data_IF_500824880305
#
_entry.id   IF_500824880305
#
_cell.length_a   1.000
_cell.length_b   1.000
_cell.length_c   1.000
_cell.angle_alpha   90.00
_cell.angle_beta   90.00
_cell.angle_gamma   90.00
#
_symmetry.space_group_name_H-M   'P 1'
#
loop_
_entity.id
_entity.type
_entity.pdbx_description
1 polymer ?
#
# COMPACT_ATOMS: atom_id res chain seq x y z
N UNK A 1 42.16 -21.10 -22.22
CA UNK A 1 41.24 -20.43 -23.30
C UNK A 1 39.68 -20.52 -22.54
N UNK A 2 39.61 -21.58 -22.40
CA UNK A 2 37.99 -22.17 -21.64
C UNK A 2 37.55 -21.30 -20.41
N UNK A 3 38.44 -21.29 -19.70
CA UNK A 3 37.99 -20.52 -17.84
C UNK A 3 37.77 -18.87 -18.36
N UNK A 4 38.54 -18.58 -18.88
CA UNK A 4 38.16 -16.73 -19.74
C UNK A 4 36.33 -16.34 -20.38
N UNK A 5 36.18 -17.74 -21.07
CA UNK A 5 34.42 -17.39 -21.48
C UNK A 5 33.83 -17.61 -20.70
N UNK A 6 33.95 -18.58 -19.83
CA UNK A 6 33.21 -18.81 -18.94
C UNK A 6 32.92 -17.78 -17.98
N UNK A 7 34.09 -17.26 -17.53
CA UNK A 7 34.10 -15.96 -17.00
C UNK A 7 33.47 -14.69 -17.39
N UNK A 8 33.24 -14.69 -18.85
CA UNK A 8 33.09 -13.51 -19.37
C UNK A 8 30.98 -13.79 -19.21
N UNK A 9 31.00 -15.45 -19.45
CA UNK A 9 29.61 -15.44 -19.68
C UNK A 9 28.87 -14.74 -18.18
N UNK A 10 29.67 -15.36 -17.01
CA UNK A 10 28.71 -15.15 -15.88
C UNK A 10 28.83 -13.82 -15.69
N UNK A 11 29.80 -12.81 -16.06
CA UNK A 11 30.02 -11.08 -15.51
C UNK A 11 28.51 -10.35 -16.51
N UNK A 12 28.32 -10.82 -17.66
CA UNK A 12 27.33 -10.49 -18.47
C UNK A 12 26.05 -10.84 -17.99
N UNK A 13 25.62 -12.13 -17.66
CA UNK A 13 24.25 -12.45 -16.72
C UNK A 13 24.74 -11.78 -15.34
N UNK A 14 25.03 -11.54 -14.52
CA UNK A 14 24.89 -10.22 -13.81
C UNK A 14 24.50 -8.90 -14.03
N UNK A 15 25.45 -8.43 -14.96
CA UNK A 15 24.96 -7.20 -15.64
C UNK A 15 23.62 -6.65 -16.43
N UNK A 16 22.96 -8.49 -16.94
CA UNK A 16 21.87 -8.09 -17.81
C UNK A 16 21.02 -8.20 -16.07
N UNK A 17 21.22 -9.36 -14.98
CA UNK A 17 20.08 -9.58 -13.84
C UNK A 17 20.21 -7.77 -12.85
N UNK A 18 21.44 -7.09 -13.01
CA UNK A 18 21.39 -5.83 -12.38
C UNK A 18 20.82 -5.11 -13.55
N UNK A 19 20.90 -5.14 -14.01
CA UNK A 19 20.15 -3.76 -15.08
C UNK A 19 18.24 -4.35 -14.97
N UNK A 20 17.97 -5.32 -15.04
CA UNK A 20 16.87 -5.92 -14.94
C UNK A 20 16.28 -5.62 -13.17
N UNK A 21 16.75 -5.71 -12.51
CA UNK A 21 16.68 -5.47 -10.88
C UNK A 21 16.40 -3.72 -10.91
N UNK A 22 17.69 -2.96 -11.30
CA UNK A 22 17.56 -1.74 -11.41
C UNK A 22 16.24 -1.00 -12.06
N UNK A 23 15.87 -1.64 -13.36
CA UNK A 23 14.49 -1.42 -13.90
C UNK A 23 13.73 -1.62 -13.14
N UNK A 24 13.09 -2.23 -12.24
CA UNK A 24 12.55 -2.62 -11.80
C UNK A 24 12.43 -2.17 -10.39
N UNK A 25 13.16 -1.38 -9.61
CA UNK A 25 13.20 -0.43 -8.84
C UNK A 25 12.94 0.67 -9.30
N UNK A 26 12.80 1.27 -10.37
CA UNK A 26 12.17 2.66 -11.01
C UNK A 26 11.26 2.28 -11.40
N UNK A 27 10.21 1.49 -11.07
CA UNK A 27 9.04 1.41 -12.30
C UNK A 27 7.90 1.38 -10.90
N UNK A 28 7.25 2.16 -10.86
CA UNK A 28 5.46 2.24 -10.06
C UNK A 28 4.93 1.52 -10.88
N UNK A 29 3.86 0.55 -10.36
CA UNK A 29 2.65 -0.15 -10.49
C UNK A 29 1.19 0.90 -10.31
N UNK A 30 -0.17 0.01 -10.84
CA UNK A 30 -1.10 0.01 -10.97
C UNK A 30 -1.74 0.22 -9.14
N UNK A 31 -1.58 -0.78 -8.03
CA UNK A 31 -1.22 -0.52 -7.01
C UNK A 31 -0.74 0.39 -6.28
N UNK A 32 0.66 0.53 -6.36
CA UNK A 32 1.41 1.89 -5.59
C UNK A 32 0.86 2.87 -6.51
N UNK A 33 0.68 3.18 -7.53
CA UNK A 33 0.30 4.73 -7.66
C UNK A 33 -1.55 4.76 -7.02
N UNK A 34 -2.23 3.95 -7.14
CA UNK A 34 -3.31 4.03 -6.01
C UNK A 34 -3.43 4.01 -4.76
N UNK A 35 -2.36 3.49 -4.60
CA UNK A 35 -2.67 3.55 -2.70
C UNK A 35 -1.42 5.06 -2.54
N UNK A 36 -0.71 5.34 -3.15
CA UNK A 36 -0.04 6.63 -2.86
C UNK A 36 -0.93 8.06 -2.85
N UNK A 37 -1.38 7.86 -4.34
CA UNK A 37 -2.75 8.68 -4.53
C UNK A 37 -3.39 9.12 -3.42
N UNK A 38 -4.41 7.99 -3.26
CA UNK A 38 -5.30 7.69 -1.85
C UNK A 38 -4.33 8.76 -0.98
N UNK A 39 -3.12 7.97 -0.33
CA UNK A 39 -2.35 8.20 1.12
C UNK A 39 -2.38 10.01 1.05
N UNK A 40 -2.33 10.78 -0.15
CA UNK A 40 -1.93 11.94 -0.27
C UNK A 40 -3.92 12.67 -0.73
N UNK A 41 -4.68 12.07 -0.70
CA UNK A 41 -5.91 12.82 -0.84
C UNK A 41 -6.23 13.65 -2.62
N UNK A 42 -4.92 12.79 -3.37
CA UNK A 42 -4.61 13.27 -4.93
C UNK A 42 -6.49 12.47 -5.84
N UNK A 43 -6.86 13.33 -6.91
CA UNK A 43 -7.58 12.52 -7.44
C UNK A 43 -7.43 12.20 -8.79
N UNK A 44 -7.29 11.21 -9.32
CA UNK A 44 -7.37 10.95 -10.75
C UNK A 44 -6.76 11.86 -11.86
N UNK A 45 -7.47 13.31 -11.37
CA UNK A 45 -7.25 14.17 -12.45
C UNK A 45 -5.79 15.12 -12.29
N UNK A 46 -5.75 15.46 -11.47
CA UNK A 46 -4.18 15.63 -10.66
C UNK A 46 -3.10 14.67 -11.26
N UNK A 47 -3.22 13.45 -11.13
CA UNK A 47 -2.19 12.76 -11.74
C UNK A 47 -2.22 12.84 -13.05
N UNK A 48 -3.25 13.22 -13.87
CA UNK A 48 -3.64 12.98 -15.87
C UNK A 48 -2.98 14.13 -15.60
N UNK A 49 -3.10 15.25 -15.35
CA UNK A 49 -2.21 17.01 -15.66
C UNK A 49 -1.15 16.67 -14.89
N UNK A 50 -0.24 15.99 -14.34
CA UNK A 50 0.95 15.86 -14.21
C UNK A 50 1.99 14.97 -15.29
N UNK A 51 0.73 14.11 -15.82
CA UNK A 51 1.83 12.90 -16.93
C UNK A 51 1.43 13.47 -18.27
N UNK A 52 0.46 14.26 -18.25
CA UNK A 52 0.06 14.53 -19.71
C UNK A 52 -1.44 13.95 -20.01
N UNK A 53 -2.00 12.84 -19.84
CA UNK A 53 -2.85 12.38 -19.82
C UNK A 53 -4.34 12.36 -19.55
N UNK A 54 -5.23 12.19 -19.85
CA UNK A 54 -6.79 12.20 -19.37
C UNK A 54 -6.90 11.57 -18.41
N UNK A 55 -7.80 11.59 -16.72
CA UNK A 55 -7.89 11.53 -15.96
C UNK A 55 -8.83 10.27 -15.78
N UNK A 56 -9.67 9.88 -17.00
CA UNK A 56 -10.08 8.45 -17.51
C UNK A 56 -8.64 7.22 -17.72
N UNK A 57 -8.27 7.97 -18.84
CA UNK A 57 -6.54 7.01 -18.80
C UNK A 57 -6.26 6.38 -17.28
N UNK A 58 -5.64 7.60 -16.42
CA UNK A 58 -5.40 6.86 -15.20
C UNK A 58 -6.35 6.13 -14.60
N UNK A 59 -7.49 6.53 -14.33
CA UNK A 59 -8.53 5.93 -13.43
C UNK A 59 -8.57 4.31 -14.39
N UNK A 60 -8.16 4.00 -15.46
CA UNK A 60 -8.52 2.83 -16.16
C UNK A 60 -7.08 2.00 -16.27
N UNK A 61 -6.07 2.71 -15.91
CA UNK A 61 -4.85 1.93 -15.42
C UNK A 61 -4.60 1.59 -14.33
N UNK A 62 -5.14 2.65 -13.03
CA UNK A 62 -5.40 2.08 -11.62
C UNK A 62 -6.08 0.87 -11.72
N UNK A 63 -7.02 0.44 -11.83
CA UNK A 63 -8.06 -0.77 -12.16
C UNK A 63 -7.87 -2.07 -12.31
N UNK A 64 -8.19 -3.33 -11.82
CA UNK A 64 -7.73 -4.46 -12.02
C UNK A 64 -8.46 -5.07 -12.91
N UNK A 65 -7.95 -5.62 -14.69
CA UNK A 65 -8.57 -5.93 -15.47
C UNK A 65 -7.62 -5.45 -16.32
N UNK A 66 -7.41 -4.77 -16.74
CA UNK A 66 -5.97 -4.11 -17.69
C UNK A 66 -5.08 -4.91 -18.44
N UNK A 67 -4.75 -4.77 -19.52
CA UNK A 67 -3.98 -5.76 -20.03
C UNK A 67 -2.64 -6.10 -19.62
N UNK A 68 -1.75 -6.60 -19.20
CA UNK A 68 -0.67 -6.45 -18.51
C UNK A 68 0.19 -5.71 -19.70
N UNK A 69 0.49 -5.87 -21.12
CA UNK A 69 0.92 -4.96 -21.98
C UNK A 69 0.73 -3.84 -22.19
N UNK A 70 -0.69 -3.18 -21.96
CA UNK A 70 -1.14 -1.88 -21.74
C UNK A 70 -0.63 -1.13 -20.27
N UNK A 71 -0.75 -2.09 -19.44
CA UNK A 71 -0.21 -1.21 -17.94
C UNK A 71 1.39 -1.03 -17.95
N UNK A 72 1.68 -1.68 -18.82
CA UNK A 72 3.51 -2.28 -18.51
C UNK A 72 3.89 -1.00 -19.34
N UNK A 73 2.91 -0.52 -20.91
CA UNK A 73 3.64 0.50 -21.17
C UNK A 73 3.41 1.93 -20.71
N UNK A 74 2.39 2.06 -20.30
CA UNK A 74 2.38 3.06 -19.01
C UNK A 74 2.83 3.76 -18.23
N UNK A 75 3.55 2.31 -17.40
CA UNK A 75 4.23 2.99 -16.24
C UNK A 75 5.63 2.81 -16.77
N UNK A 76 6.21 2.10 -17.83
CA UNK A 76 7.44 2.39 -18.57
C UNK A 76 7.55 4.19 -18.41
N UNK A 77 6.42 4.34 -19.72
CA UNK A 77 6.47 6.02 -20.17
C UNK A 77 6.38 6.95 -18.70
N UNK A 78 5.78 6.68 -17.82
CA UNK A 78 5.14 7.61 -16.77
C UNK A 78 5.98 7.35 -15.52
N UNK A 79 6.49 6.46 -15.48
CA UNK A 79 7.26 6.33 -13.71
C UNK A 79 7.49 7.27 -13.40
N UNK A 80 9.32 7.40 -14.19
CA UNK A 80 10.10 8.46 -13.25
C UNK A 80 9.56 9.80 -12.80
N UNK A 81 8.52 10.42 -13.63
CA UNK A 81 7.88 11.49 -13.13
C UNK A 81 6.94 11.22 -11.69
N UNK A 82 6.26 10.33 -12.09
CA UNK A 82 5.01 9.79 -11.01
C UNK A 82 6.22 9.38 -9.22
N UNK A 83 7.26 8.87 -9.73
CA UNK A 83 8.14 8.62 -8.48
C UNK A 83 8.67 9.56 -8.20
N UNK A 84 8.84 10.77 -9.14
CA UNK A 84 9.70 12.22 -8.03
C UNK A 84 9.12 13.14 -7.86
N UNK A 85 7.58 12.59 -8.66
CA UNK A 85 6.45 14.06 -8.18
C UNK A 85 6.26 13.63 -6.26
N UNK A 86 5.71 12.08 -6.09
CA UNK A 86 5.54 11.42 -5.04
C UNK A 86 6.44 12.02 -4.40
N UNK A 87 7.73 11.35 -4.30
CA UNK A 87 9.09 11.76 -3.59
C UNK A 87 9.12 13.10 -3.09
N UNK A 88 9.08 13.63 -3.66
CA UNK A 88 9.65 15.70 -3.38
C UNK A 88 8.36 16.13 -2.81
N UNK A 89 7.19 16.06 -3.61
CA UNK A 89 5.75 16.71 -3.23
C UNK A 89 5.23 16.18 -1.68
N UNK A 90 5.45 15.36 -1.58
CA UNK A 90 4.56 14.07 -0.80
C UNK A 90 5.43 13.15 0.42
N UNK A 91 7.09 13.27 -0.02
CA UNK A 91 7.62 11.99 0.92
C UNK A 91 7.18 10.39 0.54
N UNK A 92 6.76 10.29 -0.71
CA UNK A 92 6.28 8.98 -0.37
C UNK A 92 7.41 8.65 -1.39
N UNK A 93 8.10 7.32 -1.23
CA UNK A 93 9.14 6.40 -1.86
C UNK A 93 8.45 5.29 -2.06
N UNK A 94 8.78 4.16 -3.20
CA UNK A 94 8.98 3.16 -3.81
C UNK A 94 9.98 2.01 -3.24
N UNK A 95 10.30 1.48 -2.57
CA UNK A 95 11.94 0.85 -1.93
C UNK A 95 11.75 -0.38 -3.47
N UNK A 96 10.81 -0.75 -3.57
CA UNK A 96 10.74 -2.03 -4.76
C UNK A 96 9.03 -2.55 -5.37
N UNK A 97 9.16 -2.94 -5.90
CA UNK A 97 7.50 -2.91 -7.39
C UNK A 97 6.29 -3.46 -5.96
N UNK A 98 6.84 -3.63 -4.71
CA UNK A 98 5.45 -4.31 -4.12
C UNK A 98 5.28 -3.66 -2.73
N UNK A 99 5.92 -2.57 -2.46
CA UNK A 99 6.36 -1.46 -1.11
C UNK A 99 6.11 0.18 -1.53
N UNK A 100 5.17 0.52 -0.80
CA UNK A 100 5.26 1.84 -0.62
C UNK A 100 5.56 2.32 0.57
N UNK A 101 6.43 3.13 0.79
CA UNK A 101 6.99 4.53 2.53
C UNK A 101 7.17 5.51 2.40
N UNK A 102 6.10 5.94 3.46
CA UNK A 102 6.47 7.40 3.92
C UNK A 102 8.11 8.08 4.67
N UNK A 103 8.12 8.94 4.32
CA UNK A 103 9.55 9.13 4.79
C UNK A 103 9.09 10.48 6.10
N UNK A 104 8.53 9.89 6.49
CA UNK A 104 8.24 10.76 7.68
C UNK A 104 9.99 11.69 8.84
N UNK A 105 9.55 12.69 8.94
CA UNK A 105 10.83 13.88 9.39
C UNK A 105 11.53 13.13 10.82
N UNK A 106 12.63 12.97 11.00
CA UNK A 106 13.52 12.21 12.07
C UNK A 106 12.84 12.72 13.24
N UNK A 107 12.24 13.80 13.71
CA UNK A 107 11.42 14.24 14.57
C UNK A 107 10.04 13.03 15.25
N UNK A 108 9.64 12.58 13.66
CA UNK A 108 8.61 12.18 14.20
C UNK A 108 8.83 10.56 14.33
N UNK A 109 9.98 10.15 13.91
CA UNK A 109 10.50 8.20 13.73
C UNK A 109 11.06 8.46 15.26
N UNK A 110 11.20 9.55 15.58
CA UNK A 110 12.15 9.30 17.23
C UNK A 110 11.24 9.59 18.49
N UNK A 111 10.02 9.93 18.16
CA UNK A 111 8.36 9.75 18.78
C UNK A 111 7.78 8.45 18.97
N UNK A 112 8.25 8.15 17.73
CA UNK A 112 7.05 6.62 17.91
C UNK A 112 7.51 5.46 19.08
N UNK A 113 6.14 4.79 19.44
CA UNK A 113 6.51 3.78 20.63
C UNK A 113 7.54 2.84 19.87
N UNK A 114 8.02 2.62 20.36
CA UNK A 114 9.74 1.53 20.28
C UNK A 114 8.81 -0.25 19.97
N UNK A 115 7.98 -0.69 20.85
CA UNK A 115 7.31 -1.05 21.25
C UNK A 115 5.51 -1.17 20.84
N UNK A 116 4.15 -2.04 19.91
CA UNK A 116 3.21 -1.84 19.85
C UNK A 116 2.92 -2.49 19.02
N UNK A 117 1.49 -3.03 18.65
CA UNK A 117 0.28 -3.30 17.60
C UNK A 117 0.19 -1.65 16.87
N UNK A 118 0.52 -1.01 17.05
CA UNK A 118 -0.18 0.80 16.74
C UNK A 118 -0.07 0.59 14.85
N UNK A 119 -1.03 1.11 14.30
CA UNK A 119 -1.30 1.33 12.90
C UNK A 119 -1.10 2.63 12.57
N UNK A 120 -0.16 3.41 11.93
CA UNK A 120 -0.60 4.66 10.84
C UNK A 120 -1.51 5.14 10.42
N UNK A 121 -1.68 5.79 9.93
CA UNK A 121 -2.98 6.38 8.91
C UNK A 121 -2.46 6.48 7.57
N UNK A 122 -1.07 6.43 7.14
CA UNK A 122 -0.62 6.07 5.89
C UNK A 122 -0.91 4.18 5.91
N UNK A 123 -0.61 3.48 6.87
CA UNK A 123 -0.50 2.21 6.57
C UNK A 123 -2.03 1.47 6.55
N UNK A 124 -3.22 2.05 7.01
CA UNK A 124 -4.31 1.67 6.99
C UNK A 124 -5.09 2.44 5.85
N UNK A 125 -4.99 3.65 5.26
CA UNK A 125 -5.72 3.66 3.87
C UNK A 125 -4.43 3.37 2.88
N UNK A 126 -3.55 3.26 2.44
CA UNK A 126 -2.72 2.23 2.07
C UNK A 126 -3.00 1.12 1.53
N UNK A 127 -2.86 0.11 2.93
CA UNK A 127 -3.56 -1.03 2.97
C UNK A 127 -4.81 -1.23 2.30
N UNK A 128 -5.69 -0.32 2.57
CA UNK A 128 -7.10 -0.26 2.48
C UNK A 128 -7.27 -0.21 0.98
N UNK A 129 -6.20 0.95 0.03
CA UNK A 129 -6.41 0.87 -1.37
C UNK A 129 -5.79 0.23 -2.06
N UNK A 130 -4.48 -0.53 -1.67
CA UNK A 130 -3.81 -1.74 -2.32
C UNK A 130 -5.13 -2.96 -2.51
N UNK A 131 -5.97 -3.28 -1.41
CA UNK A 131 -6.84 -4.18 -1.60
C UNK A 131 -8.36 -3.99 -2.42
N UNK A 132 -7.97 -2.48 -2.78
CA UNK A 132 -9.27 -1.82 -3.82
C UNK A 132 -10.48 -1.86 -2.98
N UNK A 133 -11.08 -1.79 -1.71
CA UNK A 133 -12.16 -1.95 -0.90
C UNK A 133 -12.24 -0.79 -0.47
N UNK A 134 -13.51 -0.59 0.34
CA UNK A 134 -13.98 0.18 0.62
C UNK A 134 -14.16 0.82 2.29
N UNK A 135 -14.06 1.78 2.56
CA UNK A 135 -14.15 1.99 4.25
C UNK A 135 -15.47 1.01 4.60
N UNK A 136 -16.64 0.86 4.30
CA UNK A 136 -17.94 0.40 4.24
C UNK A 136 -17.50 -1.22 4.37
N UNK A 137 -17.00 -1.62 3.29
CA UNK A 137 -16.81 -2.84 2.99
C UNK A 137 -15.55 -3.80 4.04
N UNK A 138 -14.27 -2.76 4.16
CA UNK A 138 -13.71 -3.59 5.47
C UNK A 138 -14.33 -2.92 7.05
N UNK A 139 -15.75 -2.37 6.85
CA UNK A 139 -16.24 -1.90 8.43
C UNK A 139 -17.03 -2.88 8.56
N UNK A 140 -17.40 -3.88 7.00
CA UNK A 140 -18.38 -5.35 7.79
C UNK A 140 -17.64 -6.43 7.76
N UNK A 141 -16.12 -6.66 7.38
CA UNK A 141 -15.31 -7.83 7.96
C UNK A 141 -14.37 -7.71 9.13
N UNK A 142 -14.43 -6.22 9.40
CA UNK A 142 -13.64 -6.29 10.93
C UNK A 142 -14.73 -5.55 11.91
N UNK A 143 -15.89 -5.81 11.96
CA UNK A 143 -16.88 -5.21 12.97
C UNK A 143 -16.58 -3.25 13.44
N UNK A 144 -15.26 -2.59 12.64
CA UNK A 144 -14.92 -1.68 12.98
C UNK A 144 -16.10 -0.68 12.47
N UNK A 145 -16.78 0.57 13.02
CA UNK A 145 -17.67 1.64 12.70
C UNK A 145 -16.86 2.05 11.29
N UNK A 146 -17.68 1.87 10.24
CA UNK A 146 -17.46 2.81 9.30
C UNK A 146 -17.05 4.34 9.72
N UNK A 147 -17.60 4.92 10.00
CA UNK A 147 -17.75 6.83 10.53
C UNK A 147 -16.37 6.40 11.25
N UNK A 148 -15.62 5.76 12.01
CA UNK A 148 -14.46 5.63 13.26
C UNK A 148 -13.15 5.25 11.75
N UNK A 149 -13.51 4.57 10.49
CA UNK A 149 -12.64 4.24 9.83
C UNK A 149 -12.35 5.86 8.58
N UNK A 150 -13.08 5.87 8.54
CA UNK A 150 -13.59 7.59 7.75
C UNK A 150 -12.90 8.87 8.37
N UNK A 151 -13.48 8.47 9.59
CA UNK A 151 -12.70 9.61 10.30
C UNK A 151 -11.03 9.57 10.99
N UNK A 152 -10.70 8.51 10.70
CA UNK A 152 -9.25 8.19 11.46
C UNK A 152 -8.34 8.41 9.75
N UNK A 153 -9.10 8.11 8.65
CA UNK A 153 -8.45 8.20 7.20
C UNK A 153 -8.30 9.59 6.96
N UNK A 154 -9.11 10.80 7.82
CA UNK A 154 -9.00 12.14 7.61
C UNK A 154 -7.57 12.72 7.98
N UNK A 155 -7.45 11.87 8.74
CA UNK A 155 -5.93 12.40 9.60
C UNK A 155 -4.54 12.88 8.68
N UNK A 156 -3.26 13.11 9.56
CA UNK A 156 -2.21 13.48 8.91
C UNK A 156 -1.69 11.78 8.84
N UNK A 157 -0.57 11.57 7.73
CA UNK A 157 0.12 10.11 7.54
C UNK A 157 0.80 9.68 8.64
N UNK A 158 1.37 10.75 9.42
CA UNK A 158 2.02 10.05 10.26
C UNK A 158 1.37 10.00 11.73
N UNK A 159 0.19 9.82 11.86
CA UNK A 159 -0.75 10.13 13.06
C UNK A 159 -0.85 8.77 13.52
N UNK A 160 -1.05 7.91 14.30
CA UNK A 160 -1.14 6.89 14.57
C UNK A 160 -2.67 6.45 15.17
N UNK A 161 -2.93 5.79 14.76
CA UNK A 161 -4.25 4.94 15.27
C UNK A 161 -4.56 5.00 16.54
N UNK A 162 -5.34 6.12 17.14
CA UNK A 162 -5.92 5.45 18.70
C UNK A 162 -7.11 5.04 18.40
N UNK A 163 -7.40 4.02 18.14
CA UNK A 163 -8.88 3.58 18.04
C UNK A 163 -9.71 3.32 19.78
N UNK A 164 -10.37 3.83 20.15
CA UNK A 164 -11.24 3.65 21.40
C UNK A 164 -10.85 3.21 22.18
N UNK A 165 -10.08 3.49 23.27
CA UNK A 165 -9.74 2.86 25.12
C UNK A 165 -9.76 1.41 24.69
N UNK A 166 -9.02 0.76 23.02
CA UNK A 166 -8.80 -0.82 22.90
C UNK A 166 -7.77 -1.24 23.44
N UNK A 167 -6.52 -0.64 23.98
CA UNK A 167 -5.44 -1.45 24.66
C UNK A 167 -4.96 -1.57 23.16
N UNK A 168 -4.85 -1.13 22.09
CA UNK A 168 -4.20 -1.86 20.82
C UNK A 168 -5.13 -3.10 20.10
N UNK A 169 -6.00 -3.48 20.42
CA UNK A 169 -6.67 -4.68 20.05
C UNK A 169 -7.47 -4.21 18.54
N UNK A 170 -8.56 -3.40 18.43
CA UNK A 170 -8.09 -3.05 17.14
C UNK A 170 -7.81 -2.92 15.84
N UNK A 171 -6.42 -2.11 16.28
CA UNK A 171 -5.14 -2.22 15.40
C UNK A 171 -4.92 -3.64 15.04
N UNK A 172 -4.55 -4.04 16.11
CA UNK A 172 -4.05 -5.77 16.11
C UNK A 172 -4.99 -6.85 15.02
N UNK A 173 -6.07 -6.50 15.00
CA UNK A 173 -7.39 -6.94 14.39
C UNK A 173 -7.03 -6.67 12.64
N UNK A 174 -6.97 -4.85 12.44
CA UNK A 174 -6.87 -5.13 11.39
C UNK A 174 -5.22 -5.50 10.89
N UNK A 175 -4.71 -5.06 11.63
CA UNK A 175 -2.94 -6.02 10.86
C UNK A 175 -3.46 -7.25 11.04
N UNK A 176 -3.99 -8.10 11.32
CA UNK A 176 -4.27 -9.63 11.00
C UNK A 176 -4.89 -9.77 10.15
N UNK A 177 -6.09 -8.95 9.56
CA UNK A 177 -7.05 -8.78 9.01
C UNK A 177 -5.99 -8.54 7.31
N UNK A 178 -5.12 -7.79 7.17
CA UNK A 178 -4.45 -6.81 5.85
C UNK A 178 -3.41 -8.26 6.03
N UNK A 179 -2.79 -8.63 6.90
CA UNK A 179 -1.63 -9.96 6.99
C UNK A 179 -2.66 -11.26 5.92
N UNK A 180 -3.37 -11.48 6.42
CA UNK A 180 -4.43 -12.78 5.94
C UNK A 180 -4.88 -12.73 4.22
N UNK A 181 -4.86 -10.70 4.17
CA UNK A 181 -5.54 -10.41 2.55
C UNK A 181 -4.08 -10.30 1.83
N UNK A 182 -2.51 -10.63 2.57
CA UNK A 182 -1.08 -10.55 1.73
C UNK A 182 -0.94 -9.09 2.04
N UNK A 183 -1.10 -8.21 2.38
CA UNK A 183 -0.35 -7.00 2.79
C UNK A 183 -0.10 -7.03 3.76
N UNK A 184 1.65 -6.58 4.44
CA UNK A 184 2.43 -6.37 5.42
C UNK A 184 2.93 -5.03 5.95
N UNK A 185 3.09 -4.92 7.10
CA UNK A 185 3.44 -3.72 7.69
C UNK A 185 5.11 -4.31 7.84
N UNK A 186 5.77 -3.24 7.21
CA UNK A 186 7.24 -4.11 7.79
C UNK A 186 8.01 -2.79 8.90
N UNK A 187 7.55 -1.94 8.95
CA UNK A 187 7.61 -0.45 10.02
C UNK A 187 6.21 0.11 9.88
N UNK A 188 6.22 1.20 10.71
CA UNK A 188 5.18 2.38 11.14
C UNK A 188 5.11 3.49 9.55
N UNK A 189 5.86 3.50 8.80
CA UNK A 189 5.57 3.73 7.63
C UNK A 189 5.67 3.34 6.11
N UNK A 190 5.90 1.68 6.20
CA UNK A 190 6.17 1.00 4.92
C UNK A 190 4.61 0.15 5.06
N UNK A 191 4.09 -0.09 3.76
CA UNK A 191 3.41 -1.07 3.49
C UNK A 191 3.85 -1.93 2.26
N UNK A 192 3.93 -3.23 2.43
CA UNK A 192 4.39 -4.04 1.64
C UNK A 192 2.85 -4.96 1.02
N UNK A 193 2.86 -5.13 -0.30
CA UNK A 193 1.74 -6.37 -0.45
C UNK A 193 2.64 -7.44 -1.22
N UNK A 194 2.19 -9.04 -1.30
CA UNK A 194 2.38 -9.59 -2.05
C UNK A 194 2.25 -9.49 -3.10
N UNK A 195 3.39 -9.74 -3.82
CA UNK A 195 3.03 -9.88 -5.23
C UNK A 195 1.87 -10.95 -5.98
N UNK A 196 1.66 -11.52 -5.56
CA UNK A 196 0.38 -12.82 -5.88
C UNK A 196 -1.36 -12.11 -5.76
N UNK A 197 -1.21 -10.40 -5.89
CA UNK A 197 -2.30 -10.07 -5.02
C UNK A 197 -2.94 -9.86 -6.63
N UNK A 198 -2.77 -10.88 -7.27
CA UNK A 198 -4.05 -11.12 -8.44
C UNK A 198 -5.49 -11.88 -7.72
N UNK A 199 -5.98 -11.11 -6.56
CA UNK A 199 -7.20 -11.79 -6.35
C UNK A 199 -8.30 -10.63 -6.93
N UNK A 200 -9.05 -11.20 -7.44
CA UNK A 200 -10.61 -10.63 -7.63
C UNK A 200 -10.80 -10.25 -6.46
N UNK A 201 -11.74 -9.04 -6.90
CA UNK A 201 -12.70 -8.77 -5.65
C UNK A 201 -13.58 -9.78 -5.26
N UNK A 202 -13.58 -11.02 -6.37
CA UNK A 202 -14.68 -12.23 -6.34
C UNK A 202 -13.96 -13.57 -5.03
N UNK A 203 -12.56 -13.08 -5.26
CA UNK A 203 -12.11 -14.11 -4.15
C UNK A 203 -11.32 -13.77 -2.61
N UNK A 204 -12.53 -12.20 -2.47
CA UNK A 204 -12.43 -11.70 -1.16
C UNK A 204 -13.67 -11.99 -0.57
N UNK A 205 -14.68 -11.73 -1.59
CA UNK A 205 -16.22 -11.74 -1.54
C UNK A 205 -16.47 -13.17 -0.93
N UNK A 206 -15.28 -14.34 -1.50
CA UNK A 206 -15.92 -16.02 -0.86
C UNK A 206 -14.99 -16.00 0.27
N UNK A 207 -14.30 -15.38 1.26
CA UNK A 207 -13.83 -15.47 2.40
C UNK A 207 -15.02 -15.51 3.27
N UNK A 208 -15.29 -15.85 4.27
CA UNK A 208 -16.66 -15.56 4.88
C UNK A 208 -16.25 -14.56 6.04
N UNK A 209 -16.95 -13.57 6.32
CA UNK A 209 -16.60 -13.00 7.13
C UNK A 209 -16.01 -13.61 9.08
N UNK A 210 -14.82 -13.02 8.97
CA UNK A 210 -13.81 -13.59 9.95
C UNK A 210 -15.14 -13.79 11.58
N UNK A 211 -15.60 -14.32 11.74
CA UNK A 211 -17.13 -14.49 12.84
C UNK A 211 -15.74 -14.53 14.06
N UNK A 212 -15.09 -13.23 14.62
CA UNK A 212 -14.87 -12.72 15.69
C UNK A 212 -15.43 -12.30 17.00
N UNK A 213 -15.35 -13.10 18.19
CA UNK A 213 -16.02 -12.90 19.36
C UNK A 213 -16.41 -11.31 19.57
N UNK A 214 -17.59 -10.91 19.29
CA UNK A 214 -18.47 -9.75 19.64
C UNK A 214 -17.80 -9.36 21.41
N UNK A 215 -17.30 -8.18 21.16
CA UNK A 215 -16.66 -7.77 22.88
C UNK A 215 -17.79 -7.92 23.58
N UNK A 216 -17.39 -8.74 24.92
CA UNK A 216 -18.48 -9.12 25.85
C UNK A 216 -19.12 -7.12 26.04
N UNK A 217 -20.28 -7.05 26.14
CA UNK A 217 -20.91 -5.95 26.73
C UNK A 217 -20.76 -6.40 28.25
N UNK A 218 -19.59 -5.12 29.04
CA UNK A 218 -19.44 -5.33 30.48
C UNK A 218 -20.77 -4.56 31.01
N UNK A 219 -22.10 -5.15 31.28
CA UNK A 219 -22.64 -5.14 32.50
C UNK A 219 -22.05 -3.97 33.22
N UNK A 220 -22.24 -2.74 33.08
CA UNK A 220 -22.10 -1.73 34.58
C UNK A 220 -22.89 -2.40 35.45
N UNK A 221 -22.56 -2.36 36.53
CA UNK A 221 -22.91 -2.46 37.74
C UNK A 221 -23.91 -1.38 38.52
N UNK A 222 -25.41 -1.95 38.04
CA UNK A 222 -26.42 -0.73 38.71
C UNK A 222 -26.30 -0.32 40.06
#
# INVERSE_FOLDING_TARGET
MFVLIAGIEKITRIKEKCKKIKIMVEKINNIQLRAARHAVGLGVREIGKLIGVGASTVGNHERVGVSKKAAEAFFVEHSKQLIHFFKEKHNIIFPDYCSIEFQASPEVLENLPKEGGELTRFQLRCARCMLNISQNTLSKYTGIGEKLLAHKELKKNEELLYMIQSNGEVEQLLQKWFFYHGIKFQNKYCVKFKKTLALSINDLLRSEPVNFIKPKKEVMPT
#
